data_IF_761283449989
#
_entry.id   IF_761283449989
#
_cell.length_a   1.000
_cell.length_b   1.000
_cell.length_c   1.000
_cell.angle_alpha   90.00
_cell.angle_beta   90.00
_cell.angle_gamma   90.00
#
_symmetry.space_group_name_H-M   'P 1'
#
loop_
_entity.id
_entity.type
_entity.pdbx_description
1 polymer ?
#
# COMPACT_ATOMS: atom_id res chain seq x y z
N UNK A 1 13.25 -20.50 -21.53
CA UNK A 1 14.26 -20.37 -20.00
C UNK A 1 14.07 -18.71 -19.51
N UNK A 2 13.83 -17.88 -18.63
CA UNK A 2 14.02 -16.77 -18.44
C UNK A 2 15.48 -16.42 -17.85
N UNK A 3 16.33 -16.09 -18.34
CA UNK A 3 17.98 -16.10 -17.68
C UNK A 3 17.76 -15.94 -16.32
N UNK A 4 18.15 -16.47 -15.42
CA UNK A 4 18.23 -15.83 -13.62
C UNK A 4 19.31 -14.47 -14.12
N UNK A 5 18.67 -13.40 -13.22
CA UNK A 5 19.03 -12.06 -13.25
C UNK A 5 20.46 -12.22 -12.40
N UNK A 6 21.94 -11.34 -12.66
CA UNK A 6 22.96 -11.95 -11.98
C UNK A 6 22.91 -10.57 -10.83
N UNK A 7 22.24 -11.30 -9.68
CA UNK A 7 21.78 -9.65 -8.68
C UNK A 7 23.71 -9.22 -8.43
N UNK A 8 25.29 -9.75 -8.32
CA UNK A 8 26.21 -9.68 -8.18
C UNK A 8 26.60 -9.24 -8.37
N UNK A 9 26.44 -9.11 -10.00
CA UNK A 9 27.65 -8.50 -10.93
C UNK A 9 26.58 -7.16 -10.89
N UNK A 10 25.32 -6.76 -11.21
CA UNK A 10 24.36 -5.76 -10.61
C UNK A 10 24.49 -5.05 -9.68
N UNK A 11 24.96 -5.58 -8.09
CA UNK A 11 25.12 -4.48 -7.09
C UNK A 11 26.86 -4.11 -7.31
N UNK A 12 27.89 -4.82 -8.65
CA UNK A 12 29.07 -4.44 -8.36
C UNK A 12 29.44 -3.31 -9.43
N UNK A 13 28.68 -3.52 -10.42
CA UNK A 13 28.23 -2.88 -11.55
C UNK A 13 27.77 -1.39 -11.39
N UNK A 14 26.75 -1.17 -10.87
CA UNK A 14 25.80 0.07 -10.17
C UNK A 14 26.64 0.40 -8.79
N UNK A 15 27.30 -0.27 -8.10
CA UNK A 15 28.13 0.52 -7.14
C UNK A 15 29.36 1.23 -7.72
N UNK A 16 29.88 0.89 -8.68
CA UNK A 16 31.19 1.56 -9.66
C UNK A 16 30.28 2.78 -10.29
N UNK A 17 28.78 2.83 -11.22
CA UNK A 17 28.15 3.38 -11.86
C UNK A 17 27.97 4.72 -10.90
N UNK A 18 27.44 4.43 -9.81
CA UNK A 18 26.97 5.54 -8.65
C UNK A 18 28.34 6.48 -7.90
N UNK A 19 29.58 5.69 -7.72
CA UNK A 19 30.30 6.17 -7.44
C UNK A 19 31.07 7.13 -8.09
N UNK A 20 30.76 6.81 -9.83
CA UNK A 20 31.06 7.65 -10.84
C UNK A 20 30.19 9.05 -10.95
N UNK A 21 28.85 8.69 -10.77
CA UNK A 21 28.63 9.72 -10.84
C UNK A 21 28.19 10.95 -10.23
N UNK A 22 28.56 10.03 -8.55
CA UNK A 22 28.61 11.82 -7.72
C UNK A 22 29.81 12.02 -8.16
N UNK A 23 31.06 11.42 -8.37
CA UNK A 23 32.00 12.36 -8.64
C UNK A 23 31.91 13.05 -9.86
N UNK A 24 31.19 13.03 -10.42
CA UNK A 24 31.20 14.18 -11.93
C UNK A 24 30.24 15.16 -10.95
N UNK A 25 29.27 15.01 -9.57
CA UNK A 25 28.72 16.10 -9.12
C UNK A 25 29.07 16.81 -8.56
N UNK A 26 30.30 15.90 -7.75
CA UNK A 26 31.03 16.74 -6.88
C UNK A 26 32.16 17.45 -7.70
N UNK A 27 32.66 17.30 -9.16
CA UNK A 27 33.77 17.86 -9.43
C UNK A 27 32.44 19.04 -10.06
N UNK A 28 31.36 19.39 -10.57
CA UNK A 28 30.46 20.34 -11.14
C UNK A 28 30.45 21.15 -9.67
N UNK A 29 30.25 20.56 -8.38
CA UNK A 29 29.88 21.63 -7.50
C UNK A 29 31.04 22.29 -6.83
N UNK A 30 32.29 22.26 -7.04
CA UNK A 30 34.05 21.82 -7.00
C UNK A 30 33.95 23.25 -5.86
N UNK A 31 33.22 23.91 -5.63
CA UNK A 31 33.22 25.60 -4.64
C UNK A 31 32.18 24.85 -3.67
N UNK A 32 31.96 24.15 -3.38
CA UNK A 32 30.36 23.85 -2.90
C UNK A 32 30.79 22.59 -1.42
N UNK A 33 30.40 22.82 -0.57
CA UNK A 33 30.24 21.76 0.55
C UNK A 33 29.65 20.81 0.40
N UNK A 34 29.49 19.24 0.01
CA UNK A 34 28.41 18.43 0.11
C UNK A 34 27.74 17.93 1.40
N UNK A 35 27.03 17.98 1.89
CA UNK A 35 26.26 17.01 3.08
C UNK A 35 25.35 16.16 3.00
N UNK A 36 25.27 15.29 1.79
CA UNK A 36 24.18 14.27 1.67
C UNK A 36 23.93 14.16 0.06
N UNK A 37 24.27 12.67 -0.02
CA UNK A 37 23.90 11.81 -1.30
C UNK A 37 22.44 10.83 -1.00
N UNK A 38 21.61 11.28 -1.94
CA UNK A 38 20.05 10.10 -1.81
C UNK A 38 20.24 9.18 -3.19
N UNK A 39 19.50 8.39 -3.12
CA UNK A 39 19.10 7.33 -4.06
C UNK A 39 17.42 7.49 -3.64
N UNK A 40 16.62 8.38 -4.56
CA UNK A 40 15.43 8.66 -4.18
C UNK A 40 13.99 8.19 -5.32
N UNK A 41 13.19 8.64 -5.32
CA UNK A 41 11.84 7.79 -5.97
C UNK A 41 12.19 6.34 -6.52
N UNK A 42 12.01 5.69 -5.62
CA UNK A 42 11.72 4.11 -5.83
C UNK A 42 10.36 3.38 -5.74
N UNK A 43 10.16 3.62 -7.11
CA UNK A 43 8.45 3.33 -7.49
C UNK A 43 8.69 1.67 -8.45
N UNK A 44 7.48 1.02 -7.68
CA UNK A 44 7.06 0.29 -8.05
C UNK A 44 5.77 0.22 -9.08
N UNK A 45 5.79 0.14 -10.00
CA UNK A 45 4.50 0.36 -11.11
C UNK A 45 3.37 -0.84 -10.74
N UNK A 46 2.06 -0.72 -10.89
CA UNK A 46 0.70 -1.27 -11.03
C UNK A 46 1.00 -2.38 -12.27
N UNK A 47 2.46 -2.25 -13.10
CA UNK A 47 2.32 -2.87 -14.22
C UNK A 47 3.80 -4.26 -13.97
N UNK A 48 4.52 -3.91 -12.71
CA UNK A 48 5.42 -4.57 -11.97
C UNK A 48 6.55 -4.04 -12.87
N UNK A 49 6.68 -3.54 -12.87
CA UNK A 49 8.10 -2.94 -13.09
C UNK A 49 8.98 -2.42 -12.32
N UNK A 50 10.20 -2.52 -12.05
CA UNK A 50 10.84 -2.18 -11.36
C UNK A 50 11.96 -0.98 -11.71
N UNK A 51 12.45 0.16 -11.39
CA UNK A 51 13.08 1.24 -11.92
C UNK A 51 14.19 1.57 -10.94
N UNK A 52 15.42 2.03 -11.67
CA UNK A 52 16.07 2.27 -11.19
C UNK A 52 15.89 3.82 -10.22
N UNK A 53 16.37 4.18 -9.29
CA UNK A 53 16.01 5.24 -8.57
C UNK A 53 16.93 6.73 -9.00
N UNK A 54 16.15 7.67 -8.51
CA UNK A 54 17.22 8.89 -8.93
C UNK A 54 18.31 9.02 -8.30
N UNK A 55 19.41 9.38 -8.40
CA UNK A 55 20.61 10.05 -8.15
C UNK A 55 20.77 11.13 -7.56
N UNK A 56 20.92 11.86 -6.41
CA UNK A 56 20.95 13.35 -6.04
C UNK A 56 22.00 13.98 -5.00
N UNK A 57 22.74 14.88 -5.29
CA UNK A 57 23.65 15.18 -4.37
C UNK A 57 23.08 16.73 -3.73
N UNK A 58 23.38 17.07 -2.41
CA UNK A 58 22.88 18.67 -1.84
C UNK A 58 24.85 18.90 -1.09
N UNK A 59 24.40 20.09 -1.56
CA UNK A 59 25.68 20.97 -1.11
C UNK A 59 24.70 22.27 0.00
N UNK A 60 26.01 21.96 0.88
CA UNK A 60 25.29 23.72 2.34
C UNK A 60 24.89 24.86 1.31
N UNK A 61 25.40 24.90 -0.15
CA UNK A 61 25.42 26.45 -0.93
C UNK A 61 24.41 25.98 -1.96
N UNK A 62 23.67 24.59 -2.35
CA UNK A 62 22.38 24.42 -3.34
C UNK A 62 21.10 24.41 -2.83
N UNK A 63 20.94 24.35 -1.04
CA UNK A 63 19.91 24.15 -0.86
C UNK A 63 19.55 25.37 0.19
N UNK A 64 18.82 26.01 -0.38
CA UNK A 64 18.60 27.48 0.80
C UNK A 64 17.12 27.19 1.42
N UNK A 65 16.42 26.55 1.25
CA UNK A 65 15.31 26.64 2.17
C UNK A 65 15.56 25.17 2.90
N UNK A 66 15.05 25.46 4.78
CA UNK A 66 16.01 24.09 5.78
C UNK A 66 14.79 23.23 5.37
N UNK A 67 14.06 23.50 5.27
CA UNK A 67 12.45 22.31 5.07
C UNK A 67 12.56 21.02 3.77
N UNK A 68 13.71 21.95 2.76
CA UNK A 68 14.19 20.82 1.47
C UNK A 68 15.75 20.28 1.96
N UNK A 69 16.35 20.37 3.07
CA UNK A 69 17.05 19.92 3.40
C UNK A 69 17.64 18.54 3.11
N UNK A 70 16.21 17.20 3.06
CA UNK A 70 16.43 16.10 2.80
C UNK A 70 15.11 15.57 2.00
N UNK A 71 14.91 16.83 0.96
CA UNK A 71 13.85 16.40 0.04
C UNK A 71 14.81 16.27 -1.18
N UNK A 72 14.78 15.49 -1.35
CA UNK A 72 16.27 14.79 -2.75
C UNK A 72 15.45 15.53 -3.85
N UNK A 73 14.56 15.35 -4.79
CA UNK A 73 13.83 15.75 -5.43
C UNK A 73 13.79 17.27 -5.82
N UNK A 74 14.21 18.36 -4.95
CA UNK A 74 14.07 19.37 -4.84
C UNK A 74 15.77 19.74 -4.94
N UNK A 75 16.89 19.09 -5.37
CA UNK A 75 18.18 19.20 -4.88
C UNK A 75 18.74 19.63 -6.44
N UNK A 76 19.90 20.45 -6.29
CA UNK A 76 20.35 20.99 -8.00
C UNK A 76 21.05 20.06 -8.44
N UNK A 77 21.59 19.05 -8.02
CA UNK A 77 22.48 17.92 -8.89
C UNK A 77 21.44 16.91 -8.65
N UNK A 78 21.06 16.40 -9.93
CA UNK A 78 20.38 15.49 -10.24
C UNK A 78 20.80 14.69 -11.24
N UNK A 79 20.87 13.28 -10.88
CA UNK A 79 21.20 12.00 -12.35
C UNK A 79 20.20 11.25 -12.34
N UNK A 80 19.16 11.12 -13.05
CA UNK A 80 18.47 10.15 -13.37
C UNK A 80 18.71 8.89 -14.39
N UNK A 81 19.99 9.26 -15.32
CA UNK A 81 20.53 8.21 -15.95
C UNK A 81 22.01 7.45 -15.51
N UNK A 82 22.23 7.59 -14.02
CA UNK A 82 23.49 6.96 -13.71
C UNK A 82 23.51 5.42 -13.15
N UNK A 83 22.46 4.81 -13.58
CA UNK A 83 22.48 3.81 -13.76
C UNK A 83 22.54 2.79 -15.28
N UNK A 84 22.15 3.88 -16.30
CA UNK A 84 22.70 3.45 -17.66
C UNK A 84 23.90 3.12 -17.36
N UNK A 85 24.13 2.18 -17.66
CA UNK A 85 25.72 1.64 -18.05
C UNK A 85 25.64 0.77 -19.29
N UNK A 86 26.46 0.32 -19.84
CA UNK A 86 27.10 -0.53 -21.25
C UNK A 86 25.85 -1.51 -20.98
N UNK A 87 25.90 -2.26 -20.07
CA UNK A 87 25.02 -3.70 -20.05
C UNK A 87 23.79 -3.68 -19.47
N UNK A 88 22.90 -1.77 -19.40
CA UNK A 88 21.85 -1.90 -19.70
C UNK A 88 20.68 -2.37 -18.43
N UNK A 89 21.41 -2.21 -17.03
CA UNK A 89 20.98 -3.00 -16.16
C UNK A 89 19.45 -2.72 -15.76
N UNK A 90 18.92 -1.08 -16.22
CA UNK A 90 17.61 -0.59 -15.90
C UNK A 90 16.43 -1.23 -16.87
N UNK A 91 16.77 -1.89 -18.24
CA UNK A 91 16.05 -2.41 -19.09
C UNK A 91 16.10 -4.27 -18.80
N UNK A 92 17.23 -4.37 -18.07
CA UNK A 92 17.75 -5.77 -17.92
C UNK A 92 16.50 -6.26 -16.59
N UNK A 93 16.94 -5.54 -15.37
CA UNK A 93 15.86 -5.57 -14.37
C UNK A 93 14.21 -5.36 -14.41
N UNK A 94 14.18 -4.46 -15.08
CA UNK A 94 12.36 -4.43 -15.99
C UNK A 94 12.16 -6.19 -16.61
N UNK A 95 12.49 -6.48 -17.73
CA UNK A 95 12.39 -8.17 -18.18
C UNK A 95 12.48 -8.78 -17.22
N UNK A 96 13.33 -8.92 -16.07
CA UNK A 96 13.10 -10.01 -15.26
C UNK A 96 11.84 -9.96 -14.59
N UNK A 97 11.61 -8.88 -13.96
CA UNK A 97 10.51 -8.76 -13.25
C UNK A 97 8.74 -8.49 -13.90
N UNK A 98 8.92 -7.74 -14.83
CA UNK A 98 7.77 -7.46 -15.74
C UNK A 98 7.06 -9.05 -15.66
N UNK A 99 5.61 -8.98 -15.45
CA UNK A 99 4.90 -10.39 -15.51
C UNK A 99 5.15 -10.95 -14.73
N UNK A 100 5.94 -11.27 -13.68
CA UNK A 100 5.92 -12.10 -12.59
C UNK A 100 4.30 -12.35 -11.57
N UNK A 101 4.44 -13.39 -11.24
CA UNK A 101 3.26 -13.46 -10.02
C UNK A 101 3.85 -12.97 -9.22
N UNK A 102 2.80 -11.93 -7.89
CA UNK A 102 2.66 -10.98 -7.14
C UNK A 102 3.85 -11.66 -5.94
N UNK A 103 3.43 -12.46 -5.65
CA UNK A 103 4.54 -13.18 -4.74
C UNK A 103 6.02 -13.27 -5.04
N UNK A 104 5.93 -13.63 -6.64
CA UNK A 104 7.60 -13.86 -6.97
C UNK A 104 7.83 -12.62 -6.82
N UNK A 105 7.39 -11.48 -7.60
CA UNK A 105 7.87 -9.91 -7.77
C UNK A 105 8.40 -9.32 -6.45
N UNK A 106 6.87 -9.82 -5.34
CA UNK A 106 7.25 -9.17 -3.79
C UNK A 106 9.17 -9.85 -3.52
N UNK A 107 8.96 -11.16 -3.96
CA UNK A 107 10.80 -11.49 -3.41
C UNK A 107 11.53 -10.83 -4.36
N UNK A 108 11.62 -10.85 -5.69
CA UNK A 108 12.11 -10.23 -6.46
C UNK A 108 12.26 -8.35 -6.00
N UNK A 109 11.59 -7.92 -5.83
CA UNK A 109 11.36 -6.49 -4.87
C UNK A 109 12.11 -6.40 -3.69
N UNK A 110 12.35 -7.22 -2.60
CA UNK A 110 12.85 -7.86 -1.53
C UNK A 110 14.50 -7.81 -1.54
N UNK A 111 14.91 -8.49 -3.24
CA UNK A 111 16.28 -8.49 -3.36
C UNK A 111 16.56 -7.24 -4.00
N UNK A 112 16.12 -6.38 -4.64
CA UNK A 112 16.38 -5.18 -5.33
C UNK A 112 16.39 -4.10 -4.37
N UNK A 113 15.50 -4.17 -3.25
CA UNK A 113 15.73 -3.46 -1.84
C UNK A 113 17.29 -3.97 -1.16
N UNK A 114 17.65 -4.78 -1.34
CA UNK A 114 18.52 -5.47 -0.36
C UNK A 114 19.96 -5.60 -1.64
N UNK A 115 20.09 -4.59 -2.50
CA UNK A 115 20.93 -5.12 -3.45
C UNK A 115 21.40 -3.40 -3.23
N UNK A 116 20.06 -2.64 -3.05
CA UNK A 116 20.32 -0.97 -3.30
C UNK A 116 21.09 -0.54 -1.50
N UNK A 117 20.81 -1.15 -0.93
CA UNK A 117 21.05 -1.02 0.27
C UNK A 117 22.87 -1.70 0.17
N UNK A 118 23.18 -2.21 -0.42
CA UNK A 118 24.43 -2.67 -0.38
C UNK A 118 25.33 -1.81 -1.49
N UNK A 119 24.55 -1.38 -2.62
CA UNK A 119 24.84 -0.41 -3.42
C UNK A 119 25.40 0.98 -3.06
N UNK A 120 24.41 1.50 -1.96
CA UNK A 120 24.47 2.50 -1.24
C UNK A 120 25.59 2.15 -0.19
N UNK A 121 25.93 1.07 0.52
CA UNK A 121 26.84 1.02 1.31
C UNK A 121 28.55 1.51 0.57
N UNK A 122 28.36 0.19 -0.28
CA UNK A 122 29.28 0.69 -1.46
C UNK A 122 30.12 1.77 -2.16
N UNK A 123 28.86 2.16 -2.43
CA UNK A 123 29.41 3.40 -3.29
C UNK A 123 29.59 4.97 -1.62
N UNK A 124 29.78 5.15 -0.62
CA UNK A 124 29.74 5.67 0.56
C UNK A 124 31.13 4.91 0.32
N UNK A 125 31.53 4.08 0.67
CA UNK A 125 32.61 3.59 1.15
C UNK A 125 33.73 3.95 0.61
N UNK A 126 33.55 3.68 -0.94
CA UNK A 126 34.40 3.84 -1.97
C UNK A 126 34.79 5.46 -1.99
N UNK A 127 33.63 6.16 -2.09
CA UNK A 127 34.13 8.13 -1.89
C UNK A 127 34.54 8.78 -0.81
N UNK A 128 33.76 7.82 0.65
CA UNK A 128 34.75 8.32 1.45
C UNK A 128 36.82 7.91 1.18
N UNK A 129 36.73 6.48 1.13
CA UNK A 129 38.17 6.26 0.85
C UNK A 129 38.72 6.80 -0.22
N UNK A 130 38.63 7.22 -1.04
CA UNK A 130 39.45 7.82 -2.17
C UNK A 130 39.08 9.40 -1.86
N UNK A 131 38.73 10.21 -0.80
CA UNK A 131 38.52 11.12 -0.36
C UNK A 131 37.28 12.23 -1.16
N UNK A 132 36.50 11.57 -1.97
CA UNK A 132 35.78 12.01 -2.96
C UNK A 132 34.43 13.21 -1.86
N UNK A 133 34.19 12.42 -0.94
CA UNK A 133 33.19 12.38 0.14
C UNK A 133 33.74 12.86 1.41
N UNK A 134 33.18 13.75 2.15
CA UNK A 134 33.58 13.75 3.92
C UNK A 134 33.38 12.73 4.38
N UNK A 135 33.65 12.57 5.71
CA UNK A 135 33.45 11.21 6.03
C UNK A 135 32.12 11.17 7.04
N UNK A 136 31.72 12.44 6.77
CA UNK A 136 30.07 12.92 8.08
C UNK A 136 29.23 13.40 6.61
N UNK A 137 29.40 12.79 5.50
CA UNK A 137 28.40 13.14 4.25
C UNK A 137 27.39 11.82 4.78
N UNK A 138 25.90 11.86 4.74
CA UNK A 138 25.23 10.92 4.91
C UNK A 138 24.90 10.32 3.38
N UNK A 139 24.57 9.19 2.99
CA UNK A 139 25.05 8.62 1.72
C UNK A 139 23.51 7.60 2.16
N UNK A 140 22.38 7.79 1.81
CA UNK A 140 21.12 6.91 1.98
C UNK A 140 20.34 6.59 0.81
N UNK A 141 18.94 5.68 1.14
CA UNK A 141 17.98 5.37 0.27
C UNK A 141 16.75 6.22 0.56
N UNK A 142 15.86 7.07 0.06
CA UNK A 142 15.05 7.84 0.48
C UNK A 142 13.59 7.23 -0.50
N UNK A 143 12.86 6.75 0.40
CA UNK A 143 11.51 5.51 0.00
C UNK A 143 10.52 6.64 0.96
N UNK A 144 9.02 6.69 0.55
CA UNK A 144 8.30 7.20 0.87
C UNK A 144 7.48 7.09 2.21
N UNK A 145 7.90 5.41 2.57
CA UNK A 145 7.53 4.61 3.69
C UNK A 145 8.83 5.04 4.73
N UNK A 146 10.26 5.44 4.24
CA UNK A 146 11.03 5.38 5.23
C UNK A 146 11.76 4.46 5.75
N UNK A 147 11.57 3.03 5.56
CA UNK A 147 11.79 1.93 5.97
C UNK A 147 12.82 1.66 5.22
N UNK A 148 13.55 1.95 3.87
CA UNK A 148 14.47 1.42 3.30
C UNK A 148 15.80 2.91 3.93
N UNK A 149 15.48 3.95 3.97
CA UNK A 149 16.29 5.03 4.82
C UNK A 149 16.50 4.50 6.34
N UNK A 150 15.37 4.15 6.74
CA UNK A 150 16.09 3.39 8.27
C UNK A 150 17.20 2.53 8.46
N UNK A 151 17.11 2.05 7.35
CA UNK A 151 17.97 0.65 6.86
C UNK A 151 19.51 0.98 6.47
N UNK A 152 19.15 2.00 5.85
CA UNK A 152 20.59 2.92 4.89
C UNK A 152 21.44 3.36 5.66
N UNK A 153 20.90 3.96 7.19
CA UNK A 153 22.03 5.02 7.38
C UNK A 153 22.19 4.12 9.28
N UNK A 154 23.14 4.96 9.31
CA UNK A 154 23.82 4.57 10.84
C UNK A 154 23.11 4.72 11.92
N UNK A 155 22.78 4.63 13.20
CA UNK A 155 21.96 4.91 14.34
C UNK A 155 22.51 6.35 14.60
N UNK A 156 23.69 6.63 14.27
CA UNK A 156 24.34 8.22 14.42
C UNK A 156 23.39 8.67 13.62
N UNK A 157 23.85 8.53 12.56
CA UNK A 157 23.34 9.52 10.87
C UNK A 157 21.77 9.85 11.38
N UNK A 158 21.14 8.42 12.03
CA UNK A 158 19.88 8.33 11.91
C UNK A 158 19.00 9.81 12.87
N UNK A 159 19.60 9.69 14.17
CA UNK A 159 19.97 10.40 15.13
C UNK A 159 19.81 11.82 14.78
N UNK A 160 20.95 12.10 13.98
CA UNK A 160 21.41 13.31 13.77
C UNK A 160 20.69 14.25 12.66
N UNK A 161 20.70 13.50 11.27
CA UNK A 161 19.92 13.68 10.60
C UNK A 161 18.29 13.66 9.90
N UNK A 162 17.73 12.68 11.02
CA UNK A 162 16.40 12.06 10.44
C UNK A 162 15.95 11.78 12.02
N UNK A 163 15.99 12.70 12.93
CA UNK A 163 15.79 12.90 14.47
C UNK A 163 14.00 12.34 14.38
N UNK A 164 13.24 12.64 13.77
CA UNK A 164 12.23 11.97 13.65
C UNK A 164 11.62 10.76 13.40
N UNK A 165 12.21 9.90 12.24
CA UNK A 165 12.74 8.94 12.16
C UNK A 165 13.30 7.77 13.23
N UNK A 166 14.13 7.91 13.84
CA UNK A 166 15.02 7.95 15.34
C UNK A 166 14.12 7.83 16.36
N UNK A 167 13.20 8.76 16.49
CA UNK A 167 12.35 8.43 17.30
C UNK A 167 11.00 7.64 17.23
N UNK A 168 10.66 7.66 16.40
CA UNK A 168 9.66 6.70 15.57
C UNK A 168 10.12 5.38 16.03
N UNK A 169 11.30 5.21 15.73
CA UNK A 169 11.81 3.63 15.39
C UNK A 169 12.36 3.11 16.94
N UNK A 170 12.51 4.08 17.94
CA UNK A 170 12.59 4.17 19.20
C UNK A 170 11.47 3.56 19.71
N UNK A 171 10.31 4.44 19.88
CA UNK A 171 9.01 4.36 19.95
C UNK A 171 8.42 2.87 19.69
N UNK A 172 8.67 2.23 18.57
CA UNK A 172 8.27 1.07 18.41
C UNK A 172 8.69 -0.15 19.08
N UNK A 173 10.23 -0.12 19.21
CA UNK A 173 10.94 -0.83 19.71
C UNK A 173 10.57 -1.03 21.15
N UNK A 174 10.20 0.01 21.83
CA UNK A 174 9.89 0.22 23.35
C UNK A 174 8.42 -0.21 23.58
N UNK A 175 7.75 -0.46 22.43
CA UNK A 175 6.35 -0.70 22.45
C UNK A 175 6.40 -2.01 21.98
N UNK A 176 7.03 -2.54 20.98
CA UNK A 176 7.24 -4.18 20.82
C UNK A 176 8.01 -5.02 22.08
N UNK A 177 9.05 -4.12 23.00
CA UNK A 177 9.32 -5.03 23.95
C UNK A 177 8.23 -5.18 25.15
N UNK A 178 6.99 -4.31 25.19
CA UNK A 178 5.90 -4.31 25.94
C UNK A 178 5.93 -5.77 26.73
N UNK A 179 4.84 -6.61 27.50
CA UNK A 179 3.99 -7.20 27.83
C UNK A 179 2.71 -6.83 27.05
N UNK A 180 1.99 -7.96 26.41
CA UNK A 180 0.55 -7.88 25.52
C UNK A 180 -0.13 -6.77 26.01
N UNK A 181 -0.33 -6.78 27.49
CA UNK A 181 -1.85 -6.12 27.87
C UNK A 181 -1.19 -4.49 28.11
N UNK A 182 0.02 -4.46 27.97
CA UNK A 182 0.78 -3.30 27.95
C UNK A 182 1.09 -2.79 26.58
N UNK A 183 1.69 -3.73 25.71
CA UNK A 183 1.47 -3.28 24.35
C UNK A 183 0.61 -2.60 23.74
N UNK A 184 -1.07 -3.42 23.94
CA UNK A 184 -2.15 -3.30 23.58
C UNK A 184 -2.56 -1.46 23.89
N UNK A 185 -2.13 -1.17 25.39
CA UNK A 185 -2.96 -0.19 25.56
C UNK A 185 -1.87 0.94 25.24
N UNK A 186 -0.65 0.60 24.94
CA UNK A 186 0.38 1.67 24.32
C UNK A 186 -0.14 2.36 22.79
N UNK A 187 -0.40 1.37 22.18
CA UNK A 187 -0.71 1.07 21.12
C UNK A 187 -1.72 1.74 20.48
N UNK A 188 -2.79 1.66 21.60
CA UNK A 188 -3.96 1.83 21.78
C UNK A 188 -4.22 3.80 21.87
N UNK A 189 -3.07 4.33 22.48
CA UNK A 189 -2.99 5.38 22.87
C UNK A 189 -2.13 6.10 21.27
N UNK A 190 -1.22 5.55 21.02
CA UNK A 190 -0.70 5.72 19.76
C UNK A 190 -1.42 6.05 18.43
N UNK A 191 -2.46 4.83 17.89
CA UNK A 191 -3.25 5.28 17.32
C UNK A 191 -4.67 5.95 17.73
N UNK A 192 -4.64 6.64 18.93
CA UNK A 192 -5.86 7.38 19.63
C UNK A 192 -7.03 7.21 19.47
N UNK A 193 -7.40 5.59 19.33
CA UNK A 193 -8.32 4.94 20.09
C UNK A 193 -8.86 5.24 21.55
N UNK A 194 -7.38 5.81 22.47
CA UNK A 194 -7.79 6.17 23.60
C UNK A 194 -7.22 7.20 24.21
N UNK A 195 -7.64 7.91 25.22
CA UNK A 195 -6.61 9.07 25.26
C UNK A 195 -5.74 8.52 25.94
N UNK A 196 -4.06 9.22 25.84
CA UNK A 196 -2.70 8.88 25.84
C UNK A 196 -1.86 10.03 25.77
N UNK A 197 -0.49 10.10 26.21
CA UNK A 197 0.10 11.04 25.73
C UNK A 197 0.32 10.67 24.28
N UNK A 198 0.92 12.16 23.46
CA UNK A 198 1.87 12.15 22.37
C UNK A 198 2.60 10.95 21.87
N UNK A 199 2.61 10.22 21.11
CA UNK A 199 3.54 9.26 20.58
C UNK A 199 4.48 9.60 19.63
N UNK A 200 5.72 8.89 19.52
CA UNK A 200 6.19 9.67 18.47
C UNK A 200 6.14 8.05 17.16
N UNK A 201 5.89 7.09 18.07
CA UNK A 201 4.92 6.37 16.70
C UNK A 201 3.75 6.62 16.05
N UNK A 202 3.94 6.76 14.42
CA UNK A 202 2.76 6.99 13.82
C UNK A 202 1.31 6.25 13.84
N UNK A 203 -0.15 7.00 13.71
CA UNK A 203 -1.04 6.16 14.48
C UNK A 203 -1.09 5.25 13.65
N UNK A 204 -0.93 5.27 11.96
CA UNK A 204 -1.28 4.25 11.00
C UNK A 204 -0.09 2.89 11.75
N UNK A 205 1.14 2.88 12.06
CA UNK A 205 1.70 1.84 12.28
C UNK A 205 1.47 1.50 13.41
N UNK A 206 1.07 2.50 14.42
CA UNK A 206 0.12 1.94 15.90
C UNK A 206 -1.35 1.02 15.61
N UNK A 207 -2.02 1.46 14.56
CA UNK A 207 -3.03 0.43 14.09
C UNK A 207 -2.78 -0.91 13.72
N UNK A 208 -1.49 -0.83 12.73
CA UNK A 208 -1.27 -2.29 11.47
C UNK A 208 -0.71 -3.07 13.28
N UNK A 209 -0.21 -2.57 13.92
CA UNK A 209 0.48 -3.54 14.94
C UNK A 209 -0.86 -3.88 16.30
N UNK A 210 -1.65 -2.96 16.16
CA UNK A 210 -2.96 -3.65 17.04
C UNK A 210 -3.48 -4.59 16.04
N UNK A 211 -3.39 -4.08 14.66
CA UNK A 211 -4.44 -5.47 13.99
C UNK A 211 -3.33 -6.64 14.05
N UNK A 212 -1.96 -6.96 14.14
CA UNK A 212 -1.21 -7.93 14.49
C UNK A 212 -1.47 -8.32 15.51
N UNK A 213 -1.93 -7.82 16.54
CA UNK A 213 -1.93 -8.60 17.98
C UNK A 213 -3.61 -9.24 18.10
N UNK A 214 -4.11 -8.93 16.85
CA UNK A 214 -5.41 -10.00 16.75
C UNK A 214 -6.75 -9.64 17.49
N UNK A 215 -7.23 -10.94 18.47
CA UNK A 215 -8.18 -11.00 19.64
C UNK A 215 -7.59 -10.19 21.13
N UNK A 216 -6.28 -9.90 21.13
CA UNK A 216 -5.98 -8.75 22.22
C UNK A 216 -6.39 -7.32 22.05
N UNK A 217 -6.26 -7.28 20.79
CA UNK A 217 -6.88 -5.53 20.65
C UNK A 217 -8.52 -5.28 20.45
N UNK A 218 -9.54 -6.57 20.07
CA UNK A 218 -10.28 -6.43 20.21
C UNK A 218 -11.79 -5.62 21.43
N UNK A 219 -10.84 -5.56 22.29
CA UNK A 219 -11.83 -4.97 23.83
C UNK A 219 -11.32 -3.09 23.32
N UNK A 220 -10.22 -3.25 22.59
CA UNK A 220 -10.40 -1.61 22.67
C UNK A 220 -10.80 -0.67 21.63
N UNK A 221 -10.93 -1.93 20.26
CA UNK A 221 -11.88 -1.59 19.54
C UNK A 221 -13.12 -0.95 19.48
N UNK A 222 -13.64 -2.24 20.63
CA UNK A 222 -15.13 -2.27 21.42
C UNK A 222 -15.13 -0.61 21.93
N UNK A 223 -14.25 -0.57 22.85
CA UNK A 223 -14.51 0.24 23.70
C UNK A 223 -14.50 1.44 22.76
N UNK A 224 -13.25 2.21 21.91
CA UNK A 224 -13.28 3.42 21.06
C UNK A 224 -15.00 3.67 20.34
N UNK A 225 -15.39 2.27 19.94
CA UNK A 225 -16.96 2.58 19.34
C UNK A 225 -18.14 3.48 20.75
N UNK A 226 -17.59 3.34 22.03
CA UNK A 226 -18.29 4.31 22.66
C UNK A 226 -18.15 5.62 22.90
N UNK A 227 -17.37 5.84 21.70
CA UNK A 227 -17.03 7.80 21.98
C UNK A 227 -16.87 7.98 20.72
N UNK A 228 -17.51 9.27 20.70
CA UNK A 228 -18.18 10.03 19.61
C UNK A 228 -16.66 10.36 18.45
N UNK A 229 -15.60 10.85 19.32
CA UNK A 229 -14.61 10.96 18.41
C UNK A 229 -13.48 9.65 18.15
N UNK A 230 -13.65 8.63 18.56
CA UNK A 230 -13.00 7.63 17.78
C UNK A 230 -13.64 6.55 17.34
N UNK A 231 -15.21 6.53 17.58
CA UNK A 231 -16.20 5.63 16.92
C UNK A 231 -15.63 4.95 15.81
N UNK A 232 -15.78 5.94 14.73
CA UNK A 232 -15.39 5.25 13.30
C UNK A 232 -13.71 4.79 13.48
N UNK A 233 -12.59 5.07 14.22
CA UNK A 233 -11.53 4.34 14.29
C UNK A 233 -11.40 3.14 14.71
N UNK A 234 -12.55 3.00 15.68
CA UNK A 234 -12.80 1.82 16.63
C UNK A 234 -14.01 0.35 15.46
N UNK A 235 -14.54 0.81 14.78
CA UNK A 235 -14.69 0.60 13.81
C UNK A 235 -13.79 0.08 12.45
N UNK A 236 -13.48 1.00 12.13
CA UNK A 236 -12.57 0.54 11.23
C UNK A 236 -11.36 -0.48 11.96
N UNK A 237 -10.83 -0.50 13.24
CA UNK A 237 -9.97 -1.51 13.84
C UNK A 237 -11.00 -2.83 13.74
N UNK A 238 -11.82 -2.87 14.06
CA UNK A 238 -12.57 -4.26 14.08
C UNK A 238 -13.10 -4.87 12.61
N UNK A 239 -12.93 -3.79 11.91
CA UNK A 239 -13.31 -4.33 10.75
C UNK A 239 -11.55 -5.20 10.30
N UNK A 240 -10.76 -4.20 10.09
CA UNK A 240 -9.20 -5.38 9.84
C UNK A 240 -8.86 -6.44 10.47
N UNK A 241 -9.01 -6.53 12.15
CA UNK A 241 -9.21 -7.78 13.09
C UNK A 241 -9.82 -8.99 12.24
N UNK A 242 -11.10 -8.30 11.26
CA UNK A 242 -11.74 -9.29 11.17
C UNK A 242 -12.37 -10.44 12.00
N UNK A 243 -12.77 -10.12 13.59
CA UNK A 243 -12.68 -11.00 14.58
C UNK A 243 -14.78 -10.78 14.44
N UNK A 244 -15.62 -11.64 14.09
CA UNK A 244 -16.98 -11.79 14.09
C UNK A 244 -17.68 -12.45 15.04
N UNK A 245 -17.14 -12.01 16.60
CA UNK A 245 -17.47 -12.74 17.62
C UNK A 245 -18.99 -11.34 17.79
N UNK A 246 -19.66 -12.44 18.81
CA UNK A 246 -21.26 -11.88 18.83
C UNK A 246 -21.01 -10.36 19.62
N UNK A 247 -19.89 -10.53 20.45
CA UNK A 247 -19.95 -8.87 21.14
C UNK A 247 -19.20 -8.51 20.51
N UNK A 248 -18.50 -8.62 19.37
CA UNK A 248 -18.21 -7.41 18.33
C UNK A 248 -19.57 -7.01 17.35
N UNK A 249 -20.18 -8.03 17.11
CA UNK A 249 -21.39 -7.40 16.02
C UNK A 249 -21.98 -6.95 17.19
N UNK A 250 -22.43 -7.11 18.27
CA UNK A 250 -23.66 -6.37 19.03
C UNK A 250 -22.68 -4.65 19.77
N UNK A 251 -21.83 -4.89 19.60
CA UNK A 251 -21.40 -3.08 19.95
C UNK A 251 -20.81 -2.59 18.77
N UNK A 252 -20.51 -3.06 17.36
CA UNK A 252 -20.90 -2.46 16.02
C UNK A 252 -22.57 -2.00 15.60
N UNK A 253 -23.53 -3.17 15.91
CA UNK A 253 -25.16 -2.64 16.48
C UNK A 253 -24.94 -1.49 17.12
N UNK A 254 -24.52 -1.54 18.20
CA UNK A 254 -25.17 -0.02 19.43
C UNK A 254 -24.37 1.21 18.68
N UNK A 255 -23.42 1.15 18.11
CA UNK A 255 -22.40 2.08 17.11
C UNK A 255 -23.70 2.30 16.02
N UNK A 256 -23.90 1.60 15.25
CA UNK A 256 -25.19 2.09 13.86
C UNK A 256 -26.05 2.93 14.80
N UNK A 257 -26.36 2.76 15.94
CA UNK A 257 -28.13 3.28 16.33
C UNK A 257 -27.24 4.64 17.09
N UNK A 258 -26.52 5.21 16.73
CA UNK A 258 -26.20 6.36 17.94
C UNK A 258 -25.55 7.24 16.60
N UNK A 259 -26.31 8.39 17.39
CA UNK A 259 -25.93 9.59 15.86
C UNK A 259 -24.77 10.49 16.01
N UNK A 260 -23.97 10.37 15.00
CA UNK A 260 -22.80 11.28 14.53
C UNK A 260 -21.48 10.89 13.92
N UNK A 261 -20.18 11.27 13.55
CA UNK A 261 -19.38 10.46 12.80
C UNK A 261 -19.12 8.75 13.09
N UNK A 262 -19.13 8.11 12.71
CA UNK A 262 -19.05 6.44 13.11
C UNK A 262 -20.17 5.71 12.83
N UNK A 263 -21.45 6.12 12.27
CA UNK A 263 -22.77 5.14 12.58
C UNK A 263 -22.57 4.30 10.94
N UNK A 264 -21.70 5.42 9.82
CA UNK A 264 -21.38 4.55 8.65
C UNK A 264 -20.76 3.59 8.21
N UNK A 265 -19.44 4.12 9.14
CA UNK A 265 -17.98 2.84 9.66
C UNK A 265 -18.22 1.63 10.21
N UNK A 266 -19.44 1.60 11.35
CA UNK A 266 -19.97 0.67 11.42
C UNK A 266 -21.21 -0.37 11.10
N UNK A 267 -21.38 0.54 9.86
CA UNK A 267 -22.38 -0.28 9.13
C UNK A 267 -21.73 -0.90 7.94
N UNK A 268 -20.34 -0.30 7.87
CA UNK A 268 -19.25 -0.90 6.31
C UNK A 268 -18.80 -2.04 7.47
N UNK A 269 -17.96 -1.74 9.08
CA UNK A 269 -17.63 -2.77 9.31
C UNK A 269 -18.57 -4.11 9.78
N UNK A 270 -19.65 -3.95 9.94
CA UNK A 270 -20.58 -4.89 9.84
C UNK A 270 -21.03 -5.38 8.16
N UNK A 271 -20.30 -4.96 7.37
CA UNK A 271 -21.05 -5.49 6.01
C UNK A 271 -19.39 -6.19 5.77
N UNK A 272 -18.22 -5.83 5.95
CA UNK A 272 -16.96 -6.60 5.78
C UNK A 272 -17.26 -7.87 7.02
N UNK A 273 -17.59 -7.85 8.07
CA UNK A 273 -17.87 -9.06 8.51
C UNK A 273 -19.01 -10.01 8.64
N UNK A 274 -19.66 -9.95 6.99
CA UNK A 274 -20.82 -10.73 6.98
C UNK A 274 -21.98 -10.03 7.98
N UNK A 275 -22.54 -9.28 8.29
CA UNK A 275 -24.04 -8.82 8.33
C UNK A 275 -24.44 -7.96 7.80
N UNK A 276 -23.77 -7.62 6.50
CA UNK A 276 -24.25 -6.88 5.40
C UNK A 276 -25.62 -6.79 5.29
N UNK A 277 -26.16 -8.08 5.37
CA UNK A 277 -27.57 -9.06 4.52
C UNK A 277 -28.45 -7.99 5.74
N UNK A 278 -28.44 -8.25 6.87
CA UNK A 278 -28.91 -7.60 8.35
C UNK A 278 -29.27 -6.54 8.49
N UNK A 279 -28.10 -6.01 8.05
CA UNK A 279 -27.77 -4.09 7.91
C UNK A 279 -28.93 -3.56 6.54
N UNK A 280 -28.83 -4.28 5.69
CA UNK A 280 -29.82 -3.86 4.43
C UNK A 280 -31.47 -4.54 4.85
N UNK A 281 -31.53 -5.63 5.59
CA UNK A 281 -32.91 -5.52 6.13
C UNK A 281 -33.62 -4.24 7.03
N UNK A 282 -32.76 -3.50 6.86
CA UNK A 282 -33.42 -2.77 8.34
C UNK A 282 -33.94 -1.51 7.77
N UNK A 283 -35.16 -1.16 7.40
CA UNK A 283 -35.41 -0.21 6.33
C UNK A 283 -35.35 1.35 7.37
N UNK A 284 -35.67 1.10 8.93
CA UNK A 284 -35.68 2.05 10.01
C UNK A 284 -33.98 2.81 10.16
N UNK A 285 -33.00 2.32 9.21
CA UNK A 285 -31.68 2.99 9.38
C UNK A 285 -31.60 4.09 8.37
N UNK A 286 -30.83 4.82 8.15
CA UNK A 286 -30.49 6.01 7.07
C UNK A 286 -30.30 5.25 5.98
N UNK A 287 -30.38 5.89 4.52
CA UNK A 287 -30.03 4.59 2.82
C UNK A 287 -28.60 4.92 3.04
N UNK A 288 -27.68 6.08 3.71
CA UNK A 288 -26.36 5.97 3.68
C UNK A 288 -25.56 5.15 4.01
N UNK A 289 -26.41 4.55 5.59
CA UNK A 289 -25.85 3.47 6.16
C UNK A 289 -26.15 2.50 5.56
N UNK A 290 -27.05 1.86 4.99
CA UNK A 290 -27.57 0.71 4.32
C UNK A 290 -26.36 0.70 3.50
N UNK A 291 -26.08 1.58 2.58
CA UNK A 291 -25.33 1.94 1.51
C UNK A 291 -24.02 1.35 1.69
N UNK A 292 -23.27 2.21 2.62
CA UNK A 292 -22.16 1.68 3.51
C UNK A 292 -22.00 0.26 3.98
N UNK A 293 -22.90 -0.40 4.75
CA UNK A 293 -22.99 -1.92 4.62
C UNK A 293 -22.92 -2.72 3.65
N UNK A 294 -23.72 -2.82 2.33
CA UNK A 294 -23.23 -3.02 1.31
C UNK A 294 -22.30 -3.06 0.48
N UNK A 295 -22.18 -1.79 0.46
CA UNK A 295 -20.54 -1.71 -0.82
C UNK A 295 -19.47 -1.74 -0.02
N UNK A 296 -19.27 -1.80 1.30
CA UNK A 296 -17.56 -1.96 2.14
C UNK A 296 -16.85 -3.11 1.92
N UNK A 297 -17.36 -4.62 1.71
CA UNK A 297 -16.86 -5.56 0.97
C UNK A 297 -16.42 -5.56 -0.37
N UNK A 298 -16.80 -4.72 -1.46
CA UNK A 298 -16.24 -4.30 -2.83
C UNK A 298 -15.45 -3.01 -3.04
N UNK A 299 -15.19 -2.44 -1.84
CA UNK A 299 -13.94 -1.56 -2.10
C UNK A 299 -12.80 -1.78 -1.60
N UNK A 300 -11.73 -0.82 -1.79
CA UNK A 300 -9.95 -1.11 -1.20
C UNK A 300 -10.43 -0.92 0.16
N UNK A 301 -11.67 -1.04 1.05
CA UNK A 301 -11.56 -0.98 2.25
C UNK A 301 -11.82 -2.46 2.62
N UNK A 302 -12.29 -3.38 1.83
CA UNK A 302 -12.02 -4.78 1.98
C UNK A 302 -10.74 -5.57 2.46
N UNK A 303 -10.16 -4.75 1.49
CA UNK A 303 -7.91 -5.40 1.73
C UNK A 303 -7.48 -4.62 3.03
N UNK A 304 -8.01 -4.38 3.81
CA UNK A 304 -7.14 -3.85 5.16
C UNK A 304 -7.06 -4.57 6.30
N UNK A 305 -6.27 -5.39 6.78
CA UNK A 305 -6.34 -6.34 7.77
C UNK A 305 -5.51 -7.71 7.03
N UNK A 306 -5.98 -8.86 7.77
CA UNK A 306 -5.33 -10.17 7.22
C UNK A 306 -6.37 -11.06 6.79
N UNK A 307 -7.59 -10.86 6.78
CA UNK A 307 -8.42 -11.96 6.49
C UNK A 307 -9.40 -11.74 5.64
N UNK A 308 -10.49 -12.09 4.71
CA UNK A 308 -11.74 -11.60 4.48
C UNK A 308 -12.46 -12.90 3.60
N UNK A 309 -13.96 -12.78 4.15
CA UNK A 309 -14.92 -13.68 3.49
C UNK A 309 -14.56 -13.88 1.70
N UNK A 310 -14.63 -15.21 1.35
CA UNK A 310 -14.85 -14.94 -0.33
C UNK A 310 -15.99 -13.72 -0.91
N UNK A 311 -16.02 -13.43 -2.08
CA UNK A 311 -16.51 -12.18 -2.11
C UNK A 311 -17.72 -12.78 -3.37
N UNK A 312 -18.76 -12.79 -2.74
CA UNK A 312 -19.99 -12.53 -4.18
C UNK A 312 -21.14 -11.56 -4.15
N UNK A 313 -21.56 -11.37 -5.42
CA UNK A 313 -22.56 -10.25 -5.40
C UNK A 313 -23.98 -10.57 -4.94
N UNK A 314 -24.59 -11.63 -4.43
CA UNK A 314 -25.45 -11.32 -3.54
C UNK A 314 -25.66 -10.11 -3.03
N UNK A 315 -25.37 -9.80 -1.71
CA UNK A 315 -25.56 -8.39 -1.36
C UNK A 315 -25.63 -7.40 -2.00
N UNK A 316 -24.60 -6.90 -2.89
CA UNK A 316 -24.66 -5.97 -3.76
C UNK A 316 -25.79 -5.56 -4.58
N UNK A 317 -25.99 -6.67 -5.50
CA UNK A 317 -27.01 -7.19 -6.44
C UNK A 317 -28.46 -6.91 -5.53
N UNK A 318 -28.70 -7.69 -4.32
CA UNK A 318 -29.73 -7.08 -3.68
C UNK A 318 -30.03 -5.75 -3.16
N UNK A 319 -28.68 -4.79 -2.56
CA UNK A 319 -28.51 -3.62 -2.12
C UNK A 319 -29.33 -2.53 -3.73
N UNK A 320 -28.62 -3.08 -5.17
CA UNK A 320 -29.09 -2.06 -6.36
C UNK A 320 -30.47 -2.19 -6.45
N UNK A 321 -31.30 -3.99 -5.80
CA UNK A 321 -32.66 -3.95 -6.02
C UNK A 321 -33.45 -2.91 -5.34
N UNK A 322 -32.92 -2.71 -4.09
CA UNK A 322 -33.31 -1.51 -3.35
C UNK A 322 -33.31 -0.35 -3.97
N UNK A 323 -34.73 0.25 -4.30
CA UNK A 323 -34.62 1.34 -4.98
C UNK A 323 -34.62 2.84 -3.77
N UNK A 324 -34.80 2.66 -2.70
CA UNK A 324 -33.99 3.47 -1.72
C UNK A 324 -32.67 3.62 -1.13
N UNK A 325 -31.35 2.73 -2.07
CA UNK A 325 -30.17 2.79 -1.96
C UNK A 325 -29.40 2.72 -2.86
N UNK A 326 -30.20 2.27 -4.17
CA UNK A 326 -29.49 1.81 -5.30
C UNK A 326 -28.21 2.96 -5.90
N UNK A 327 -28.86 4.04 -6.04
CA UNK A 327 -28.07 5.43 -6.45
C UNK A 327 -26.50 5.50 -5.43
N UNK A 328 -27.19 5.43 -4.51
CA UNK A 328 -26.04 5.93 -3.44
C UNK A 328 -24.72 4.52 -3.72
N UNK A 329 -25.54 2.87 -3.69
CA UNK A 329 -25.12 2.41 -3.91
C UNK A 329 -23.72 2.24 -5.30
N UNK A 330 -24.45 2.92 -6.29
CA UNK A 330 -23.78 2.38 -7.66
C UNK A 330 -23.01 4.15 -7.72
N UNK A 331 -23.23 5.28 -6.76
CA UNK A 331 -22.10 6.33 -6.70
C UNK A 331 -20.88 5.92 -5.76
N UNK A 332 -21.30 5.04 -4.85
CA UNK A 332 -20.06 4.60 -3.89
C UNK A 332 -19.24 3.52 -5.15
N UNK A 333 -19.93 2.66 -5.74
CA UNK A 333 -18.87 2.04 -6.38
C UNK A 333 -18.58 2.37 -8.17
N UNK A 334 -18.39 3.91 -8.18
CA UNK A 334 -18.44 4.39 -9.00
C UNK A 334 -16.47 4.38 -9.74
N UNK A 335 -16.26 3.79 -10.83
CA UNK A 335 -15.25 3.46 -11.49
C UNK A 335 -13.75 4.57 -10.44
N UNK A 336 -12.66 4.19 -10.18
CA UNK A 336 -12.09 5.16 -9.70
C UNK A 336 -12.48 5.81 -8.61
N UNK A 337 -13.37 4.57 -8.08
CA UNK A 337 -13.54 5.06 -5.89
C UNK A 337 -12.60 3.94 -5.28
N UNK A 338 -11.64 2.92 -6.25
CA UNK A 338 -10.89 2.47 -5.58
C UNK A 338 -11.85 1.09 -5.28
N UNK A 339 -11.56 0.08 -6.22
CA UNK A 339 -12.23 -1.53 -5.78
C UNK A 339 -11.28 -1.80 -4.96
N UNK A 340 -12.02 -3.16 -4.21
CA UNK A 340 -11.00 -3.98 -3.36
C UNK A 340 -10.23 -5.15 -4.32
N UNK A 341 -9.26 -5.62 -4.55
CA UNK A 341 -8.07 -6.53 -4.88
C UNK A 341 -9.10 -8.28 -4.21
N UNK A 342 -8.64 -9.42 -5.57
CA UNK A 342 -8.88 -10.55 -5.51
C UNK A 342 -7.68 -11.50 -5.08
N UNK A 343 -8.38 -12.48 -4.67
CA UNK A 343 -7.69 -13.72 -4.73
C UNK A 343 -8.10 -14.94 -5.13
N UNK A 344 -7.50 -15.56 -5.32
CA UNK A 344 -8.11 -16.66 -6.56
C UNK A 344 -9.41 -17.17 -5.99
N UNK A 345 -9.29 -17.47 -4.48
CA UNK A 345 -10.83 -18.08 -3.77
C UNK A 345 -11.47 -17.30 -4.05
N UNK A 346 -11.61 -16.03 -4.23
CA UNK A 346 -13.09 -15.10 -4.81
C UNK A 346 -13.52 -15.51 -5.82
N UNK A 347 -12.61 -16.15 -6.82
CA UNK A 347 -12.99 -16.51 -8.70
C UNK A 347 -13.97 -16.86 -8.70
N UNK A 348 -14.62 -18.00 -7.59
CA UNK A 348 -16.11 -18.08 -8.29
C UNK A 348 -17.52 -17.92 -7.92
N UNK A 349 -17.07 -16.66 -6.93
CA UNK A 349 -18.24 -16.09 -6.71
C UNK A 349 -17.78 -14.44 -7.28
N UNK A 350 -17.27 -14.15 -7.86
CA UNK A 350 -16.83 -12.72 -8.61
C UNK A 350 -16.47 -13.10 -10.49
N UNK A 351 -16.67 -14.38 -10.78
CA UNK A 351 -17.02 -14.83 -11.71
C UNK A 351 -18.34 -14.72 -12.75
N UNK A 352 -19.13 -14.53 -11.79
CA UNK A 352 -20.81 -15.01 -12.90
C UNK A 352 -21.28 -13.45 -12.38
N UNK A 353 -20.18 -12.86 -11.98
CA UNK A 353 -20.54 -10.72 -12.55
C UNK A 353 -20.32 -10.16 -13.85
N UNK A 354 -19.59 -10.49 -14.32
CA UNK A 354 -19.14 -10.46 -15.96
C UNK A 354 -20.74 -10.78 -16.62
N UNK A 355 -21.17 -11.68 -16.19
CA UNK A 355 -22.67 -11.99 -17.12
C UNK A 355 -23.86 -11.40 -16.06
N UNK A 356 -23.12 -10.47 -15.60
CA UNK A 356 -24.77 -10.31 -14.39
C UNK A 356 -25.33 -9.17 -15.25
N UNK A 357 -26.77 -8.83 -14.89
CA UNK A 357 -27.88 -8.05 -15.32
C UNK A 357 -27.72 -6.40 -14.97
N UNK A 358 -27.57 -6.57 -14.09
CA UNK A 358 -26.53 -4.46 -13.19
C UNK A 358 -25.46 -4.54 -13.89
N UNK A 359 -25.54 -3.13 -14.31
CA UNK A 359 -24.30 -3.04 -15.13
C UNK A 359 -22.93 -2.57 -14.09
N UNK A 360 -23.51 -2.10 -12.69
CA UNK A 360 -22.65 -1.65 -11.72
C UNK A 360 -21.39 -2.74 -11.85
N UNK A 361 -22.45 -4.26 -11.23
CA UNK A 361 -21.41 -5.34 -11.05
C UNK A 361 -20.87 -5.39 -12.22
N UNK A 362 -21.41 -5.85 -13.11
CA UNK A 362 -20.17 -6.30 -14.51
C UNK A 362 -19.06 -5.15 -14.58
N UNK A 363 -19.85 -3.66 -14.22
CA UNK A 363 -18.10 -2.73 -14.17
C UNK A 363 -16.90 -3.19 -12.93
N UNK A 364 -17.46 -3.38 -12.00
CA UNK A 364 -16.77 -3.89 -10.70
C UNK A 364 -15.97 -5.25 -11.22
N UNK A 365 -16.83 -6.14 -11.49
CA UNK A 365 -16.35 -7.55 -11.88
C UNK A 365 -15.22 -7.73 -13.27
N UNK A 366 -15.35 -6.71 -14.25
CA UNK A 366 -14.53 -6.54 -15.34
C UNK A 366 -12.86 -5.93 -14.41
N UNK A 367 -13.64 -4.83 -13.48
CA UNK A 367 -11.75 -4.12 -13.46
C UNK A 367 -11.16 -5.49 -12.18
N UNK A 368 -11.82 -5.69 -11.27
CA UNK A 368 -11.51 -6.60 -10.04
C UNK A 368 -10.69 -7.79 -10.85
N UNK A 369 -11.17 -8.89 -11.98
CA UNK A 369 -10.74 -9.59 -12.70
C UNK A 369 -9.71 -9.60 -13.32
N UNK A 370 -9.58 -8.53 -13.98
CA UNK A 370 -8.39 -7.75 -14.49
C UNK A 370 -7.33 -7.89 -13.85
N UNK A 371 -7.73 -7.23 -12.83
CA UNK A 371 -6.77 -6.75 -11.71
C UNK A 371 -5.99 -8.45 -11.21
N UNK A 372 -6.86 -9.28 -11.06
CA UNK A 372 -6.80 -10.75 -10.43
C UNK A 372 -5.64 -11.47 -11.43
N UNK A 373 -5.82 -11.33 -12.82
CA UNK A 373 -5.43 -11.80 -14.06
C UNK A 373 -4.30 -11.31 -14.83
N UNK A 374 -3.61 -9.69 -14.34
CA UNK A 374 -3.19 -9.27 -14.71
C UNK A 374 -1.28 -8.98 -13.77
N UNK A 375 -0.53 -8.72 -14.54
CA UNK A 375 0.94 -8.56 -14.17
C UNK A 375 1.47 -8.58 -12.66
N UNK A 376 0.37 -7.87 -12.14
CA UNK A 376 0.68 -8.27 -10.25
C UNK A 376 -0.59 -8.67 -9.35
N UNK A 377 -1.36 -9.98 -10.44
CA UNK A 377 -2.48 -10.56 -9.89
C UNK A 377 -1.36 -11.50 -9.07
N UNK A 378 -2.27 -12.62 -8.12
CA UNK A 378 -1.57 -13.55 -7.20
C UNK A 378 -0.69 -14.49 -8.30
N UNK A 379 -1.12 -14.50 -9.53
CA UNK A 379 -0.32 -15.75 -10.49
C UNK A 379 -0.53 -17.10 -10.24
N UNK A 380 -1.54 -17.37 -9.30
CA UNK A 380 -1.18 -19.07 -8.67
C UNK A 380 -2.78 -19.78 -9.33
N UNK A 381 -3.61 -18.56 -10.87
CA UNK A 381 -4.49 -19.46 -11.75
C UNK A 381 -3.87 -20.09 -12.31
N UNK A 382 -4.58 -21.43 -12.75
CA UNK A 382 -4.23 -22.15 -14.32
C UNK A 382 -4.18 -21.44 -15.26
N UNK A 383 -3.83 -21.62 -16.50
CA UNK A 383 -3.47 -20.64 -17.59
C UNK A 383 -5.04 -20.88 -18.39
N UNK A 384 -5.41 -22.01 -18.64
CA UNK A 384 -6.87 -22.05 -18.61
C UNK A 384 -8.07 -21.33 -18.66
N UNK A 385 -7.93 -21.15 -16.82
CA UNK A 385 -8.52 -20.18 -16.17
C UNK A 385 -8.52 -19.07 -16.90
N UNK A 386 -6.94 -18.18 -16.92
CA UNK A 386 -7.04 -16.96 -17.40
C UNK A 386 -7.30 -16.67 -18.26
N UNK A 387 -6.99 -17.84 -19.81
CA UNK A 387 -7.40 -17.48 -21.01
C UNK A 387 -8.88 -17.83 -21.08
N UNK A 388 -9.44 -17.75 -20.32
CA UNK A 388 -11.36 -17.74 -20.52
C UNK A 388 -11.73 -17.02 -19.74
N UNK A 389 -10.80 -16.04 -18.81
CA UNK A 389 -11.02 -14.63 -18.06
C UNK A 389 -11.18 -13.32 -19.37
N UNK A 390 -9.70 -13.91 -19.93
CA UNK A 390 -9.73 -12.82 -21.02
C UNK A 390 -10.31 -12.99 -22.03
N UNK A 391 -11.00 -14.11 -22.74
CA UNK A 391 -11.80 -13.96 -23.42
C UNK A 391 -13.17 -13.41 -23.02
N UNK A 392 -13.48 -13.74 -22.13
CA UNK A 392 -14.74 -13.23 -21.68
C UNK A 392 -14.85 -11.14 -21.26
N UNK A 393 -13.63 -10.75 -21.34
CA UNK A 393 -13.27 -9.74 -20.77
C UNK A 393 -13.17 -9.34 -22.59
N UNK A 394 -12.89 -9.67 -23.38
CA UNK A 394 -12.52 -9.33 -25.05
C UNK A 394 -14.03 -9.33 -25.66
N UNK A 395 -14.99 -10.17 -24.66
CA UNK A 395 -16.33 -10.18 -25.29
C UNK A 395 -17.41 -9.25 -24.77
N UNK A 396 -17.01 -8.65 -23.46
CA UNK A 396 -17.85 -7.62 -22.73
C UNK A 396 -17.06 -6.62 -23.52
N UNK A 397 -15.40 -6.08 -24.03
CA UNK A 397 -14.93 -4.96 -24.91
C UNK A 397 -16.06 -4.88 -26.39
N UNK A 398 -16.29 -5.91 -26.72
CA UNK A 398 -17.09 -5.87 -28.54
C UNK A 398 -18.18 -5.72 -27.61
N UNK A 399 -18.82 -6.65 -27.32
CA UNK A 399 -20.59 -6.62 -27.02
C UNK A 399 -21.46 -6.03 -25.91
N UNK A 400 -20.62 -5.49 -25.00
CA UNK A 400 -21.75 -5.20 -23.64
C UNK A 400 -22.32 -3.98 -23.93
N UNK A 401 -23.61 -4.23 -23.82
CA UNK A 401 -24.46 -2.17 -23.75
C UNK A 401 -24.22 -1.73 -22.96
N UNK A 402 -23.31 -1.78 -21.99
CA UNK A 402 -22.85 -0.40 -21.16
C UNK A 402 -21.58 0.09 -21.81
N UNK A 403 -21.63 0.56 -22.60
CA UNK A 403 -20.57 1.90 -22.56
C UNK A 403 -19.28 1.68 -21.32
N UNK A 404 -19.30 1.76 -20.49
CA UNK A 404 -18.34 2.00 -19.31
C UNK A 404 -17.83 0.64 -19.30
N UNK A 405 -18.66 -0.51 -19.24
CA UNK A 405 -18.13 -1.75 -19.36
C UNK A 405 -17.14 -2.21 -20.46
N UNK A 406 -17.27 -1.67 -21.59
CA UNK A 406 -16.71 -1.71 -22.76
C UNK A 406 -15.54 -0.94 -22.71
N UNK A 407 -15.76 0.55 -21.89
CA UNK A 407 -14.60 0.82 -22.03
C UNK A 407 -13.39 -0.12 -20.85
N UNK A 408 -14.02 -0.16 -19.46
CA UNK A 408 -12.96 -0.69 -18.85
C UNK A 408 -12.71 -1.74 -19.26
N UNK A 409 -13.15 -3.36 -19.53
CA UNK A 409 -12.81 -4.31 -20.49
C UNK A 409 -11.85 -4.12 -21.51
N UNK A 410 -11.71 -3.07 -22.36
CA UNK A 410 -10.88 -2.83 -23.37
C UNK A 410 -9.55 -2.25 -22.60
N UNK A 411 -9.62 -0.84 -21.62
CA UNK A 411 -8.78 -0.54 -21.12
C UNK A 411 -7.35 -1.48 -20.53
N UNK A 412 -8.33 -2.76 -19.60
CA UNK A 412 -7.36 -3.57 -19.12
C UNK A 412 -6.99 -4.99 -20.19
N UNK A 413 -7.52 -5.06 -21.43
CA UNK A 413 -6.80 -5.80 -22.09
C UNK A 413 -5.51 -5.51 -22.96
N UNK A 414 -5.71 -4.58 -22.64
CA UNK A 414 -4.01 -3.79 -23.29
C UNK A 414 -3.04 -3.51 -22.36
N UNK A 415 -3.23 -3.66 -20.58
CA UNK A 415 -2.25 -3.65 -20.21
C UNK A 415 -1.86 -5.33 -19.25
#
# INVERSE_FOLDING_TARGET
MRVAFDWDVFETELTLAASDAVRAMVQTAASETPYAVAFSEFYAETTGVIYLPNLALATEESVEDPDCRFSPPDWEYQDYEWGETDSGWGEQLSAAVTGLPRAQWEQEWDRFAQAMLNIVAGTRTALVADGTLPHDVVVYLDDEAGDLLVRSVTPEELLRHFPDYAASADAERAVLSLPVPQRVAALAAAAGLTPGPRSDLGQERATDLLVDLGEAAVPVGIAALARRDTAWKGAKLLADLHIATPDVLAALWAAVGLRGNGHDWAAAALGRLGAGPEVLGRPDLAPATRAAAVTAPYTSFRDHGREHAPLTYDLLGAGLADAAIAELVADELEPGRGYCTLDAADLPGVRPGLDHTEPVIRRHAVVVIADLIGPMGPGNLDDEVVRGLESSLTRLEAEDSDSEVRRLAGYRART
#
